data_IF_578199886713
#
_entry.id   IF_578199886713
#
_cell.length_a   1.000
_cell.length_b   1.000
_cell.length_c   1.000
_cell.angle_alpha   90.00
_cell.angle_beta   90.00
_cell.angle_gamma   90.00
#
_symmetry.space_group_name_H-M   'P 1'
#
loop_
_entity.id
_entity.type
_entity.pdbx_description
1 polymer ?
#
# COMPACT_ATOMS: atom_id res chain seq x y z
N UNK A 1 12.66 -24.66 -7.88
CA UNK A 1 14.08 -24.76 -6.87
C UNK A 1 14.65 -23.41 -7.45
N UNK A 2 14.92 -23.00 -6.08
CA UNK A 2 15.01 -21.02 -6.25
C UNK A 2 16.61 -21.72 -6.57
N UNK A 3 17.50 -21.38 -7.20
CA UNK A 3 19.29 -20.98 -7.81
C UNK A 3 19.95 -20.34 -6.61
N UNK A 4 21.38 -21.10 -6.44
CA UNK A 4 21.98 -19.77 -5.87
C UNK A 4 22.26 -18.45 -6.22
N UNK A 5 22.42 -18.42 -7.70
CA UNK A 5 21.78 -16.76 -7.82
C UNK A 5 21.44 -16.09 -7.77
N UNK A 6 20.05 -16.72 -7.86
CA UNK A 6 18.85 -15.80 -7.87
C UNK A 6 18.94 -15.31 -6.20
N UNK A 7 18.93 -16.67 -5.54
CA UNK A 7 19.66 -15.86 -3.84
C UNK A 7 19.87 -15.20 -3.68
N UNK A 8 21.40 -14.99 -4.20
CA UNK A 8 22.45 -13.69 -4.69
C UNK A 8 22.08 -12.51 -4.70
N UNK A 9 21.35 -12.68 -5.84
CA UNK A 9 20.64 -11.26 -6.64
C UNK A 9 19.35 -11.04 -5.58
N UNK A 10 18.99 -11.26 -4.89
CA UNK A 10 17.61 -11.08 -3.32
C UNK A 10 18.48 -10.78 -2.41
N UNK A 11 19.79 -11.25 -2.40
CA UNK A 11 20.61 -10.07 -1.13
C UNK A 11 21.10 -8.89 -1.43
N UNK A 12 21.46 -9.16 -2.78
CA UNK A 12 22.01 -7.76 -3.30
C UNK A 12 21.00 -6.66 -3.65
N UNK A 13 19.59 -7.15 -4.25
CA UNK A 13 18.94 -5.95 -4.52
C UNK A 13 18.35 -5.42 -2.84
N UNK A 14 18.35 -6.81 -2.05
CA UNK A 14 18.10 -6.02 -0.15
C UNK A 14 18.83 -5.07 -0.07
N UNK A 15 20.23 -4.94 -0.27
CA UNK A 15 21.49 -4.32 0.36
C UNK A 15 21.48 -2.64 -0.86
N UNK A 16 20.73 -3.02 -1.94
CA UNK A 16 20.57 -1.73 -2.76
C UNK A 16 19.59 -0.75 -1.87
N UNK A 17 18.66 -1.04 -1.42
CA UNK A 17 17.37 -1.04 -0.48
C UNK A 17 18.05 -0.38 1.02
N UNK A 18 18.56 -1.10 1.45
CA UNK A 18 19.22 -0.46 2.54
C UNK A 18 20.18 0.44 2.37
N UNK A 19 21.11 0.60 1.47
CA UNK A 19 21.85 1.73 1.19
C UNK A 19 20.75 2.90 0.37
N UNK A 20 20.30 2.87 0.05
CA UNK A 20 19.10 4.10 -0.79
C UNK A 20 18.59 4.53 0.77
N UNK A 21 18.18 4.20 1.61
CA UNK A 21 17.54 4.87 2.85
C UNK A 21 18.99 4.66 3.87
N UNK A 22 20.01 4.80 3.56
CA UNK A 22 21.21 4.84 5.00
C UNK A 22 21.18 6.34 5.62
N UNK A 23 21.24 7.03 4.23
CA UNK A 23 21.18 8.61 4.37
C UNK A 23 20.50 9.12 5.89
N UNK A 24 19.15 8.96 5.65
CA UNK A 24 18.16 9.16 6.58
C UNK A 24 18.45 8.29 8.38
N UNK A 25 19.46 7.49 8.07
CA UNK A 25 20.36 7.77 9.76
C UNK A 25 21.41 8.07 10.02
N UNK A 26 21.86 8.87 11.14
CA UNK A 26 22.87 9.50 11.63
C UNK A 26 23.86 8.90 11.92
N UNK A 27 23.84 7.59 12.44
CA UNK A 27 24.23 6.97 13.47
C UNK A 27 24.57 5.36 12.85
N UNK A 28 25.50 4.40 12.92
CA UNK A 28 25.51 3.17 12.41
C UNK A 28 24.76 2.34 13.25
N UNK A 29 23.98 2.04 14.78
CA UNK A 29 23.45 1.30 14.81
C UNK A 29 21.87 1.78 14.53
N UNK A 30 21.27 2.75 14.07
CA UNK A 30 20.35 2.74 13.75
C UNK A 30 19.93 2.35 12.51
N UNK A 31 20.99 2.22 11.54
CA UNK A 31 21.41 1.37 10.07
C UNK A 31 21.62 0.16 10.25
N UNK A 32 22.21 -0.50 11.15
CA UNK A 32 22.27 -2.05 11.18
C UNK A 32 20.99 -1.97 11.61
N UNK A 33 20.31 -1.83 12.58
CA UNK A 33 18.80 -1.82 13.47
C UNK A 33 17.82 -2.09 12.04
N UNK A 34 17.79 -0.67 11.08
CA UNK A 34 16.91 -1.06 10.00
C UNK A 34 17.25 -1.61 8.82
N UNK A 35 18.22 -2.64 8.78
CA UNK A 35 18.73 -3.17 8.10
C UNK A 35 18.35 -4.69 8.20
N UNK A 36 18.40 -5.02 9.44
CA UNK A 36 17.91 -6.30 10.48
C UNK A 36 16.31 -6.10 10.43
N UNK A 37 15.83 -4.88 10.79
CA UNK A 37 14.53 -5.16 10.73
C UNK A 37 13.73 -5.37 8.87
N UNK A 38 13.98 -4.70 8.18
CA UNK A 38 13.68 -4.70 6.93
C UNK A 38 13.99 -6.04 6.29
N UNK A 39 14.84 -7.22 6.82
CA UNK A 39 15.06 -8.68 6.87
C UNK A 39 14.59 -8.96 7.44
N UNK A 40 14.24 -8.98 8.62
CA UNK A 40 13.22 -9.79 9.49
C UNK A 40 11.40 -9.79 9.11
N UNK A 41 11.11 -8.63 8.56
CA UNK A 41 9.72 -8.38 7.59
C UNK A 41 9.49 -9.39 6.40
N UNK A 42 10.42 -9.40 5.67
CA UNK A 42 10.67 -10.30 4.55
C UNK A 42 10.78 -11.92 4.89
N UNK A 43 11.68 -12.01 6.02
CA UNK A 43 11.52 -13.83 6.42
C UNK A 43 10.22 -14.43 6.81
N UNK A 44 10.01 -15.60 6.09
CA UNK A 44 9.21 -16.62 6.62
C UNK A 44 8.78 -16.97 7.91
N UNK A 45 8.39 -15.91 8.82
CA UNK A 45 8.30 -16.24 10.62
C UNK A 45 6.66 -15.76 10.49
N UNK A 46 6.36 -16.85 11.58
CA UNK A 46 5.33 -16.55 11.76
C UNK A 46 3.94 -15.44 12.18
N UNK A 47 4.75 -14.34 12.62
CA UNK A 47 4.18 -13.37 13.11
C UNK A 47 5.39 -11.97 13.14
N UNK A 48 5.28 -11.14 12.95
CA UNK A 48 6.14 -9.66 13.21
C UNK A 48 6.07 -8.68 13.78
N UNK A 49 5.70 -9.70 14.87
CA UNK A 49 5.91 -8.95 16.62
C UNK A 49 7.89 -8.50 16.85
N UNK A 50 7.78 -7.97 18.19
CA UNK A 50 9.13 -7.35 18.52
C UNK A 50 9.57 -8.70 19.06
N UNK A 51 9.14 -9.83 19.50
CA UNK A 51 9.89 -10.98 19.42
C UNK A 51 10.43 -11.76 18.82
N UNK A 52 9.14 -11.85 17.74
CA UNK A 52 10.14 -13.14 16.49
C UNK A 52 10.91 -11.94 15.28
N UNK A 53 10.62 -10.73 15.44
CA UNK A 53 12.00 -9.74 14.45
C UNK A 53 12.96 -9.99 15.20
N UNK A 54 12.83 -10.44 16.32
CA UNK A 54 14.56 -9.84 17.42
C UNK A 54 15.44 -11.41 17.22
N UNK A 55 14.26 -12.16 17.10
CA UNK A 55 14.86 -13.63 17.49
C UNK A 55 15.72 -13.98 15.94
N UNK A 56 15.12 -13.57 14.98
CA UNK A 56 15.07 -13.85 13.69
C UNK A 56 16.45 -12.43 13.18
N UNK A 57 16.44 -11.88 14.07
CA UNK A 57 18.23 -10.96 14.45
C UNK A 57 18.94 -11.42 14.98
N UNK A 58 18.68 -12.54 15.52
CA UNK A 58 19.34 -12.99 16.55
C UNK A 58 20.09 -12.33 17.79
N UNK A 59 19.03 -11.36 18.25
CA UNK A 59 19.55 -10.49 19.44
C UNK A 59 18.38 -11.57 20.90
N UNK A 60 18.78 -11.50 22.15
CA UNK A 60 18.46 -12.20 23.13
C UNK A 60 17.08 -11.99 23.73
N UNK A 61 17.08 -10.71 23.55
CA UNK A 61 15.74 -9.46 23.63
C UNK A 61 14.82 -8.97 22.62
N UNK A 62 13.67 -8.28 23.33
CA UNK A 62 13.10 -7.53 22.02
C UNK A 62 13.47 -6.23 22.04
N UNK A 63 13.89 -5.56 22.83
CA UNK A 63 15.12 -4.46 23.63
C UNK A 63 15.00 -3.82 22.14
N UNK A 64 15.95 -4.18 21.14
CA UNK A 64 16.69 -3.71 20.07
C UNK A 64 15.07 -3.84 19.22
N UNK A 65 14.31 -4.35 18.59
CA UNK A 65 13.44 -4.04 17.73
C UNK A 65 13.08 -2.91 18.35
N UNK A 66 12.19 -2.82 19.85
CA UNK A 66 11.27 -2.04 20.58
C UNK A 66 12.04 -0.86 20.45
N UNK A 67 13.32 -0.58 20.71
CA UNK A 67 13.80 0.94 20.41
C UNK A 67 14.46 1.42 19.21
N UNK A 68 13.99 0.61 18.51
CA UNK A 68 15.00 1.12 16.87
C UNK A 68 13.05 1.74 16.41
N UNK A 69 11.82 1.06 17.16
CA UNK A 69 10.37 1.27 16.80
C UNK A 69 10.05 2.72 17.18
N UNK A 70 10.67 2.61 18.79
CA UNK A 70 10.27 3.71 19.76
C UNK A 70 10.89 5.16 20.13
N UNK A 71 12.67 4.49 20.02
CA UNK A 71 13.60 5.79 20.84
C UNK A 71 14.55 5.83 19.27
N UNK A 72 14.46 5.41 18.52
CA UNK A 72 15.70 6.04 17.64
C UNK A 72 15.75 6.98 17.06
N UNK A 73 16.22 8.05 16.98
CA UNK A 73 15.61 9.01 15.99
C UNK A 73 15.89 8.63 14.48
N UNK A 74 14.92 8.77 13.48
CA UNK A 74 14.75 8.79 11.93
C UNK A 74 13.38 9.42 11.54
N UNK A 75 13.95 9.73 10.37
CA UNK A 75 12.51 10.84 9.91
C UNK A 75 11.74 9.73 8.89
N UNK A 76 10.58 9.26 9.20
CA UNK A 76 9.90 8.33 8.34
C UNK A 76 9.11 8.71 7.11
N UNK A 77 9.52 9.68 7.00
CA UNK A 77 8.23 10.43 6.03
C UNK A 77 9.78 10.65 4.84
N UNK A 78 10.85 11.03 5.10
CA UNK A 78 12.16 10.80 4.10
C UNK A 78 12.12 9.50 3.70
N UNK A 79 12.08 8.36 4.94
CA UNK A 79 11.89 7.58 3.92
C UNK A 79 11.00 6.77 3.29
N UNK A 80 9.48 7.21 3.63
CA UNK A 80 8.55 7.22 2.51
C UNK A 80 9.08 7.61 1.47
N UNK A 81 9.74 8.83 1.62
CA UNK A 81 10.22 9.58 -0.06
C UNK A 81 10.85 8.57 -0.79
N UNK A 82 11.84 8.60 -0.64
CA UNK A 82 13.15 7.12 -0.67
C UNK A 82 12.48 5.89 -1.39
N UNK A 83 11.08 5.41 -0.87
CA UNK A 83 10.01 4.62 -1.15
C UNK A 83 9.72 5.08 -2.34
N UNK A 84 8.68 6.09 -2.35
CA UNK A 84 8.57 6.55 -3.73
C UNK A 84 9.79 6.82 -5.27
N UNK A 85 10.12 7.29 -4.90
CA UNK A 85 11.42 7.36 -5.86
C UNK A 85 11.86 5.49 -6.41
N UNK A 86 12.06 4.76 -5.34
CA UNK A 86 12.21 3.25 -5.25
C UNK A 86 10.87 2.38 -6.17
N UNK A 87 9.61 3.13 -6.16
CA UNK A 87 8.12 2.87 -6.73
C UNK A 87 8.09 3.47 -8.21
N UNK A 88 8.71 4.54 -8.33
CA UNK A 88 9.02 4.87 -9.54
C UNK A 88 10.18 4.75 -10.91
N UNK A 89 11.30 4.11 -9.94
CA UNK A 89 12.35 3.22 -10.81
C UNK A 89 11.95 1.66 -11.11
N UNK A 90 10.86 1.44 -10.46
CA UNK A 90 10.76 -0.21 -10.60
C UNK A 90 9.10 -0.24 -11.45
N UNK A 91 8.48 0.50 -11.14
CA UNK A 91 6.98 0.29 -11.27
C UNK A 91 6.50 1.51 -12.33
N UNK A 92 6.80 2.44 -12.50
CA UNK A 92 6.95 3.55 -12.69
C UNK A 92 6.26 3.71 -14.43
N UNK A 93 5.20 4.39 -14.39
CA UNK A 93 4.48 4.10 -15.62
C UNK A 93 2.98 5.68 -15.90
N UNK A 94 3.46 5.72 -16.81
CA UNK A 94 2.61 7.39 -17.65
C UNK A 94 1.12 7.11 -17.43
N UNK A 95 0.68 5.57 -17.57
CA UNK A 95 -0.72 5.29 -17.32
C UNK A 95 -1.21 4.39 -16.26
N UNK A 96 -0.32 4.92 -15.13
CA UNK A 96 -0.45 4.33 -13.83
C UNK A 96 -2.02 5.06 -13.27
N UNK A 97 -2.51 4.11 -12.11
CA UNK A 97 -3.82 4.70 -11.37
C UNK A 97 -3.11 4.86 -9.92
N UNK A 98 -3.53 5.81 -9.64
CA UNK A 98 -3.20 6.04 -8.11
C UNK A 98 -4.74 5.57 -7.68
N UNK A 99 -4.87 4.87 -6.35
CA UNK A 99 -5.37 4.42 -5.87
C UNK A 99 -5.77 4.69 -4.07
N UNK A 100 -7.10 5.44 -3.98
CA UNK A 100 -7.03 5.91 -2.21
C UNK A 100 -7.90 5.30 -1.79
N UNK A 101 -7.37 4.80 -0.65
CA UNK A 101 -8.18 3.28 0.40
C UNK A 101 -7.91 3.67 1.42
N UNK A 102 -8.57 2.73 2.28
CA UNK A 102 -8.36 2.88 4.10
C UNK A 102 -8.36 1.13 4.40
N UNK A 103 -7.59 0.64 5.83
CA UNK A 103 -7.67 -0.09 6.20
C UNK A 103 -7.39 -0.10 7.38
N UNK A 104 -8.18 -0.85 8.44
CA UNK A 104 -8.48 -0.89 9.58
C UNK A 104 -7.70 -1.77 10.61
N UNK A 105 -6.86 -1.69 11.55
CA UNK A 105 -6.16 -2.33 12.27
C UNK A 105 -6.70 -2.43 13.81
N UNK A 106 -7.10 -3.46 14.15
CA UNK A 106 -7.86 -3.86 15.02
C UNK A 106 -7.11 -3.81 16.53
N UNK A 107 -7.76 -3.20 17.35
CA UNK A 107 -6.32 -2.81 18.52
C UNK A 107 -7.46 -3.15 19.88
N UNK A 108 -6.93 -4.13 21.13
CA UNK A 108 -6.95 -3.82 22.16
C UNK A 108 -6.73 -2.89 23.16
N UNK A 109 -7.96 -2.24 23.82
CA UNK A 109 -7.51 -0.76 24.54
C UNK A 109 -7.53 0.48 24.42
N UNK A 110 -7.07 1.14 25.05
CA UNK A 110 -7.56 2.99 24.67
C UNK A 110 -6.24 3.72 24.44
N UNK A 111 -4.62 2.96 24.20
CA UNK A 111 -3.61 3.52 24.55
C UNK A 111 -2.75 3.99 22.96
N UNK A 112 -3.59 3.31 22.33
CA UNK A 112 -2.42 3.21 20.39
C UNK A 112 -3.18 4.52 19.95
N UNK A 113 -2.14 5.12 19.50
CA UNK A 113 -2.35 6.86 18.94
C UNK A 113 -3.71 6.54 17.59
N UNK A 114 -4.50 7.35 18.12
CA UNK A 114 -5.66 7.86 16.92
C UNK A 114 -6.94 6.10 16.74
N UNK A 115 -6.46 5.09 17.95
CA UNK A 115 -7.60 4.15 18.38
C UNK A 115 -8.93 4.86 18.52
N UNK A 116 -9.94 4.50 18.46
CA UNK A 116 -11.36 4.60 18.62
C UNK A 116 -12.29 4.06 18.24
N UNK A 117 -13.84 3.09 18.59
CA UNK A 117 -14.67 2.51 17.60
C UNK A 117 -15.04 3.32 16.66
N UNK A 118 -14.44 2.60 15.51
CA UNK A 118 -14.59 3.05 14.42
C UNK A 118 -15.50 1.66 13.44
N UNK A 119 -15.69 2.23 12.27
CA UNK A 119 -16.38 0.82 10.98
C UNK A 119 -14.72 0.76 10.32
N UNK A 120 -14.52 -0.91 10.72
CA UNK A 120 -13.08 -1.09 10.22
C UNK A 120 -13.60 -1.93 8.91
N UNK A 121 -13.11 -1.55 7.82
CA UNK A 121 -13.36 -2.51 6.84
C UNK A 121 -12.94 -4.05 6.48
N UNK A 122 -11.70 -4.00 7.31
CA UNK A 122 -11.42 -5.50 8.05
C UNK A 122 -12.27 -6.19 8.72
N UNK A 123 -12.58 -5.72 9.83
CA UNK A 123 -13.81 -6.58 10.38
C UNK A 123 -15.71 -6.46 10.10
N UNK A 124 -15.81 -5.73 9.11
CA UNK A 124 -17.58 -5.55 8.45
C UNK A 124 -17.76 -4.90 9.32
N UNK A 125 -17.41 -4.22 10.42
CA UNK A 125 -18.46 -3.90 11.71
C UNK A 125 -17.43 -2.92 12.89
N UNK A 126 -18.00 -1.93 13.46
CA UNK A 126 -17.91 -1.19 14.53
C UNK A 126 -17.01 -1.65 15.51
N UNK A 127 -15.92 -0.92 15.46
CA UNK A 127 -14.44 -1.93 16.50
C UNK A 127 -13.65 -1.24 16.93
N UNK A 128 -13.03 -1.17 17.50
CA UNK A 128 -11.66 -0.52 18.32
C UNK A 128 -10.33 -0.35 17.45
N UNK A 129 -10.46 0.35 16.66
CA UNK A 129 -9.55 0.28 15.65
C UNK A 129 -8.71 1.78 15.80
N UNK A 130 -7.56 1.57 15.20
CA UNK A 130 -6.83 2.24 13.90
C UNK A 130 -6.99 2.03 12.70
N UNK A 131 -7.26 3.53 11.87
CA UNK A 131 -7.28 3.60 10.62
C UNK A 131 -6.79 4.39 9.99
N UNK A 132 -5.71 3.36 8.94
CA UNK A 132 -4.61 4.01 8.10
C UNK A 132 -4.97 4.40 6.93
N UNK A 133 -4.87 5.55 6.18
CA UNK A 133 -5.35 6.09 5.27
C UNK A 133 -4.02 5.73 4.20
N UNK A 134 -4.25 5.00 2.92
CA UNK A 134 -2.80 4.76 1.86
C UNK A 134 -3.30 4.81 0.51
N UNK A 135 -2.12 5.38 -0.15
CA UNK A 135 -2.19 5.50 -1.48
C UNK A 135 -1.61 4.14 -2.12
N UNK A 136 -2.22 3.85 -2.97
CA UNK A 136 -1.71 2.67 -3.86
C UNK A 136 -1.45 3.07 -4.99
N UNK A 137 -0.42 2.40 -5.41
CA UNK A 137 0.20 2.60 -6.91
C UNK A 137 -0.16 1.69 -8.01
N UNK A 138 -0.88 1.15 -8.92
CA UNK A 138 -1.25 0.63 -9.67
C UNK A 138 -1.06 0.28 -11.14
N UNK A 139 -0.13 -0.23 -11.49
CA UNK A 139 0.83 -0.30 -13.19
C UNK A 139 0.65 -1.23 -14.07
N UNK A 140 1.17 -1.49 -15.10
CA UNK A 140 1.08 -3.04 -15.90
C UNK A 140 2.17 -3.92 -15.20
N UNK A 141 3.35 -3.02 -14.32
CA UNK A 141 4.84 -3.54 -14.03
C UNK A 141 4.26 -3.86 -12.39
N UNK A 142 2.92 -3.98 -11.45
CA UNK A 142 2.73 -4.24 -10.36
C UNK A 142 1.53 -3.26 -9.81
N UNK A 143 1.46 -4.22 -8.47
CA UNK A 143 0.58 -3.14 -7.82
C UNK A 143 1.48 -2.77 -6.02
N UNK A 144 1.77 -1.53 -5.22
CA UNK A 144 2.52 -1.16 -4.17
C UNK A 144 2.12 0.14 -3.69
N UNK A 145 2.39 0.01 -2.23
CA UNK A 145 1.90 1.13 -1.62
C UNK A 145 2.75 2.14 -1.42
N UNK A 146 2.34 3.61 -1.85
CA UNK A 146 3.19 4.63 -2.41
C UNK A 146 3.56 5.72 -0.77
N UNK A 147 2.27 5.73 -0.49
CA UNK A 147 1.75 6.77 0.73
C UNK A 147 1.02 6.23 1.34
N UNK A 148 1.06 6.81 3.28
CA UNK A 148 0.03 6.58 4.47
C UNK A 148 0.04 7.51 5.36
N UNK A 149 -0.93 7.59 5.70
CA UNK A 149 -1.25 8.23 7.19
C UNK A 149 -1.70 7.76 8.05
N UNK A 150 -1.81 7.99 9.26
CA UNK A 150 -2.73 7.60 10.61
C UNK A 150 -3.91 8.50 10.75
N UNK A 151 -5.36 8.27 10.97
CA UNK A 151 -6.14 8.81 10.83
C UNK A 151 -6.52 9.17 12.30
N UNK A 152 -6.33 10.59 12.60
CA UNK A 152 -6.71 10.76 14.15
C UNK A 152 -8.18 11.22 13.79
N UNK A 153 -9.31 10.79 14.86
CA UNK A 153 -10.09 11.08 15.13
C UNK A 153 -10.36 12.24 15.91
N UNK A 154 -11.37 13.03 15.73
CA UNK A 154 -11.66 14.38 16.16
C UNK A 154 -11.42 14.44 17.90
N UNK A 155 -12.02 13.33 18.18
CA UNK A 155 -11.78 13.23 20.12
C UNK A 155 -10.85 12.96 20.65
N UNK A 156 -9.37 12.10 20.18
CA UNK A 156 -7.70 12.47 19.88
C UNK A 156 -7.63 13.84 19.59
N UNK A 157 -7.78 14.55 18.31
CA UNK A 157 -7.28 15.45 18.35
C UNK A 157 -7.24 17.12 19.46
N UNK A 158 -8.52 16.60 20.24
CA UNK A 158 -8.52 17.77 21.46
C UNK A 158 -8.10 17.40 22.79
N UNK A 159 -7.26 16.04 22.65
CA UNK A 159 -7.29 15.79 23.95
C UNK A 159 -5.19 15.81 23.81
N UNK A 160 -5.01 16.82 25.20
CA UNK A 160 -3.56 17.33 24.54
C UNK A 160 -2.84 15.68 25.89
N UNK A 161 -3.54 15.64 26.46
CA UNK A 161 -2.68 14.15 27.56
C UNK A 161 -2.55 13.28 26.96
N UNK A 162 -3.62 12.83 26.08
CA UNK A 162 -3.65 11.37 25.33
C UNK A 162 -3.05 11.43 24.23
N UNK A 163 -2.43 13.00 23.25
CA UNK A 163 -1.85 13.35 21.99
C UNK A 163 -0.17 13.07 22.95
N UNK A 164 0.24 13.65 23.38
CA UNK A 164 1.58 13.48 24.54
C UNK A 164 1.95 12.14 24.81
N UNK A 165 1.10 11.45 25.61
CA UNK A 165 1.65 10.30 26.00
C UNK A 165 1.52 9.09 24.12
N UNK A 166 0.96 9.10 23.34
CA UNK A 166 0.99 8.69 22.44
C UNK A 166 1.95 9.35 21.41
N UNK A 167 2.84 10.23 21.74
CA UNK A 167 3.63 11.24 21.27
C UNK A 167 3.16 11.54 19.64
N UNK A 168 2.17 11.94 19.51
CA UNK A 168 1.35 13.18 18.58
C UNK A 168 1.94 14.54 18.35
N UNK A 169 2.44 14.83 17.00
CA UNK A 169 2.89 15.66 17.28
C UNK A 169 2.18 17.04 17.72
N UNK A 170 2.69 18.38 18.39
CA UNK A 170 1.41 18.80 18.51
C UNK A 170 0.99 19.85 17.43
N UNK A 171 1.99 20.22 16.18
CA UNK A 171 1.17 20.70 15.29
C UNK A 171 0.02 20.06 15.27
N UNK A 172 0.04 19.08 14.91
CA UNK A 172 -1.06 18.21 14.17
C UNK A 172 -2.26 18.71 14.43
N UNK A 173 -3.00 19.54 13.23
CA UNK A 173 -4.22 19.57 13.34
C UNK A 173 -5.13 18.48 13.03
N UNK A 174 -6.33 18.30 13.50
CA UNK A 174 -7.50 17.68 12.47
C UNK A 174 -7.30 17.23 11.34
N UNK A 175 -7.37 16.36 10.22
CA UNK A 175 -8.18 16.11 9.05
C UNK A 175 -8.60 15.05 8.74
N UNK A 176 -9.32 15.46 7.86
CA UNK A 176 -10.29 14.01 7.68
C UNK A 176 -10.14 13.21 6.64
N UNK A 177 -10.50 12.03 6.20
CA UNK A 177 -9.58 10.76 5.83
C UNK A 177 -9.71 11.47 4.32
N UNK A 178 -10.66 11.83 3.60
CA UNK A 178 -9.95 12.96 1.92
C UNK A 178 -9.22 13.82 2.09
N UNK A 179 -8.99 14.69 2.95
CA UNK A 179 -7.79 15.43 3.52
C UNK A 179 -6.54 14.96 3.63
N UNK A 180 -6.19 13.91 4.64
CA UNK A 180 -5.39 13.29 3.94
C UNK A 180 -5.10 12.47 2.78
N UNK A 181 -6.23 11.58 2.26
CA UNK A 181 -5.36 11.72 0.67
C UNK A 181 -5.30 12.40 0.02
N UNK A 182 -5.87 13.74 -0.10
CA UNK A 182 -5.51 14.11 -0.76
C UNK A 182 -4.31 15.30 -0.74
N UNK A 183 -4.06 15.25 0.80
CA UNK A 183 -2.42 15.55 0.72
C UNK A 183 -1.07 14.81 0.23
N UNK A 184 -1.57 13.11 0.13
CA UNK A 184 -0.94 12.41 -0.40
C UNK A 184 -0.71 12.72 -1.92
N UNK A 185 -1.90 12.48 -2.49
CA UNK A 185 -1.59 13.52 -4.13
C UNK A 185 -1.19 14.19 -4.33
N UNK A 186 -1.18 14.87 -3.64
CA UNK A 186 -0.25 16.19 -3.67
C UNK A 186 1.22 15.57 -3.59
N UNK A 187 1.16 15.64 -2.51
CA UNK A 187 2.57 14.47 -2.33
C UNK A 187 3.57 13.70 -3.54
N UNK A 188 3.15 13.04 -3.89
CA UNK A 188 2.93 11.78 -5.10
C UNK A 188 3.14 13.07 -6.10
N UNK A 189 2.64 13.68 -6.26
CA UNK A 189 2.83 14.83 -7.83
C UNK A 189 3.94 15.36 -8.06
N UNK A 190 4.13 16.07 -6.34
CA UNK A 190 5.11 17.30 -6.19
C UNK A 190 6.56 16.51 -6.09
N UNK A 191 6.27 15.01 -6.13
CA UNK A 191 7.39 13.90 -5.91
C UNK A 191 7.90 13.13 -7.04
N UNK A 192 7.08 14.19 -8.23
CA UNK A 192 7.09 13.61 -10.40
C UNK A 192 6.82 12.15 -9.95
N UNK A 193 6.10 11.64 -9.14
CA UNK A 193 5.20 10.05 -9.80
C UNK A 193 5.12 10.17 -11.00
N UNK A 194 4.96 9.46 -11.78
CA UNK A 194 4.05 9.49 -12.90
C UNK A 194 2.83 8.59 -12.91
N UNK A 195 1.45 9.43 -13.45
CA UNK A 195 0.41 8.54 -13.47
C UNK A 195 -0.53 9.46 -14.05
N UNK A 196 -1.42 8.82 -14.64
CA UNK A 196 -2.45 9.48 -15.73
C UNK A 196 -4.04 9.76 -14.45
N UNK A 197 -4.49 7.82 -13.43
CA UNK A 197 -5.68 8.18 -13.09
C UNK A 197 -5.31 8.25 -11.61
N UNK A 198 -6.68 8.57 -10.88
CA UNK A 198 -6.78 8.39 -9.77
C UNK A 198 -8.27 8.06 -9.52
N UNK A 199 -8.20 6.49 -8.59
CA UNK A 199 -9.50 6.15 -7.77
C UNK A 199 -9.45 5.88 -6.68
N UNK A 200 -10.78 5.67 -6.21
CA UNK A 200 -11.46 5.38 -4.23
C UNK A 200 -12.27 5.40 -4.08
N UNK A 201 -13.12 4.56 -3.26
CA UNK A 201 -14.05 4.65 -2.30
C UNK A 201 -15.20 5.58 -2.51
N UNK A 202 -16.22 5.89 -1.95
CA UNK A 202 -17.35 7.03 -2.02
C UNK A 202 -16.76 7.96 -0.99
N UNK A 203 -15.69 7.43 -0.22
CA UNK A 203 -15.55 8.67 1.30
C UNK A 203 -14.77 9.60 0.17
N UNK A 204 -13.65 8.73 -0.79
CA UNK A 204 -13.23 9.98 -1.53
C UNK A 204 -14.08 10.92 -2.63
N UNK A 205 -14.71 9.99 -3.54
CA UNK A 205 -15.41 10.21 -4.99
C UNK A 205 -16.59 11.37 -4.52
N UNK A 206 -17.04 10.98 -3.33
CA UNK A 206 -18.00 12.43 -2.58
C UNK A 206 -17.47 13.33 -2.51
N UNK A 207 -16.22 13.51 -2.29
CA UNK A 207 -15.18 14.91 -2.04
C UNK A 207 -14.88 15.53 -2.94
N UNK A 208 -15.96 17.01 -3.45
CA UNK A 208 -15.75 17.59 -4.20
C UNK A 208 -14.10 18.14 -4.99
N UNK A 209 -13.70 18.48 -3.46
CA UNK A 209 -12.13 19.23 -3.92
C UNK A 209 -11.23 18.47 -4.14
N UNK A 210 -11.36 16.85 -4.28
CA UNK A 210 -10.19 15.71 -4.17
C UNK A 210 -10.42 15.62 -6.17
N UNK A 211 -11.99 15.72 -6.82
CA UNK A 211 -12.28 15.72 -7.99
C UNK A 211 -11.91 17.07 -8.44
N UNK A 212 -12.41 18.14 -7.95
CA UNK A 212 -11.73 19.65 -8.96
C UNK A 212 -10.09 19.39 -8.61
N UNK A 213 -8.98 18.96 -7.74
CA UNK A 213 -7.64 18.65 -7.90
C UNK A 213 -7.44 17.63 -8.82
N UNK A 214 -8.11 16.99 -9.44
CA UNK A 214 -7.67 16.19 -10.39
C UNK A 214 -7.97 16.68 -11.31
N UNK A 215 -8.90 17.48 -11.33
CA UNK A 215 -9.45 18.26 -13.15
C UNK A 215 -8.12 19.49 -13.16
N UNK A 216 -7.83 19.87 -12.51
CA UNK A 216 -6.99 21.06 -12.11
C UNK A 216 -5.46 20.84 -12.58
N UNK A 217 -5.12 19.34 -12.42
CA UNK A 217 -3.70 18.63 -12.82
C UNK A 217 -4.15 18.01 -14.09
N UNK A 218 -5.21 17.92 -14.67
CA UNK A 218 -5.23 17.51 -16.34
C UNK A 218 -5.00 15.80 -15.85
N UNK A 219 -5.65 15.30 -14.57
CA UNK A 219 -5.73 13.63 -14.09
C UNK A 219 -7.64 12.81 -14.35
N UNK A 220 -7.12 11.95 -15.32
CA UNK A 220 -8.52 11.54 -15.14
C UNK A 220 -8.84 10.97 -13.74
N UNK A 221 -10.25 10.58 -13.25
CA UNK A 221 -10.13 9.84 -12.18
C UNK A 221 -11.65 8.87 -12.32
N UNK A 222 -11.98 7.75 -11.96
CA UNK A 222 -13.16 6.86 -11.68
C UNK A 222 -13.26 6.91 -10.49
N UNK A 223 -14.21 7.70 -9.50
CA UNK A 223 -14.34 7.44 -8.09
C UNK A 223 -15.94 6.99 -7.78
N UNK A 224 -15.79 6.09 -7.04
CA UNK A 224 -17.15 5.53 -6.56
C UNK A 224 -17.85 6.75 -5.67
N UNK A 225 -19.16 6.93 -6.09
CA UNK A 225 -20.06 7.87 -5.07
C UNK A 225 -21.08 7.02 -4.43
N UNK A 226 -21.88 7.61 -3.43
CA UNK A 226 -23.13 6.88 -3.12
C UNK A 226 -24.51 7.49 -3.98
N UNK A 227 -25.45 6.47 -3.98
CA UNK A 227 -26.69 6.55 -4.56
C UNK A 227 -27.11 8.12 -4.80
N UNK A 228 -26.90 8.53 -3.39
CA UNK A 228 -27.42 10.29 -2.97
C UNK A 228 -26.66 11.19 -3.49
N UNK A 229 -25.56 10.79 -3.70
CA UNK A 229 -24.45 11.95 -4.45
C UNK A 229 -25.07 12.49 -5.39
N UNK A 230 -25.39 13.86 -5.65
CA UNK A 230 -25.73 14.88 -6.98
C UNK A 230 -25.14 14.97 -7.56
N UNK A 231 -25.51 15.24 -8.92
CA UNK A 231 -25.28 15.55 -10.01
C UNK A 231 -25.98 16.63 -10.62
N UNK A 232 -25.53 17.61 -10.73
CA UNK A 232 -26.87 19.13 -10.89
C UNK A 232 -27.77 19.07 -9.89
N UNK A 233 -28.98 19.09 -10.26
CA UNK A 233 -30.15 19.25 -8.86
C UNK A 233 -30.83 17.86 -8.86
N UNK A 234 -30.13 16.56 -9.36
CA UNK A 234 -30.53 15.10 -8.87
C UNK A 234 -29.30 14.16 -8.82
N UNK A 235 -30.37 13.41 -7.82
CA UNK A 235 -29.51 12.26 -7.56
C UNK A 235 -28.91 11.20 -8.29
N UNK A 236 -27.60 10.99 -8.21
CA UNK A 236 -27.06 9.57 -9.48
C UNK A 236 -27.84 8.94 -9.49
N UNK A 237 -28.72 8.16 -8.62
CA UNK A 237 -29.16 6.96 -8.85
C UNK A 237 -30.81 7.11 -9.52
N UNK A 238 -31.36 8.82 -9.32
CA UNK A 238 -32.13 8.96 -10.42
C UNK A 238 -31.73 8.81 -12.05
N UNK A 239 -30.83 8.29 -12.33
CA UNK A 239 -29.72 9.08 -13.77
C UNK A 239 -30.24 7.36 -14.43
N UNK A 240 -30.12 6.41 -13.58
CA UNK A 240 -30.68 4.95 -14.18
C UNK A 240 -32.04 4.84 -14.22
N UNK A 241 -33.21 5.30 -13.43
CA UNK A 241 -33.99 4.90 -14.19
C UNK A 241 -35.05 5.15 -15.88
N UNK A 242 -34.22 5.87 -16.54
CA UNK A 242 -34.58 5.62 -18.26
C UNK A 242 -33.50 4.74 -18.90
N UNK A 243 -33.29 4.11 -17.98
CA UNK A 243 -32.27 2.40 -19.07
C UNK A 243 -32.16 1.68 -19.25
N UNK A 244 -33.03 1.16 -20.15
CA UNK A 244 -32.88 -0.03 -20.71
C UNK A 244 -32.12 -0.67 -20.77
N UNK A 245 -32.52 -2.12 -21.56
CA UNK A 245 -31.28 -3.63 -21.38
C UNK A 245 -30.16 -3.35 -22.64
N UNK A 246 -30.67 -2.68 -23.61
CA UNK A 246 -29.21 -2.21 -24.41
C UNK A 246 -28.37 -1.30 -23.89
N UNK A 247 -28.78 -0.37 -23.00
CA UNK A 247 -27.45 0.52 -22.48
C UNK A 247 -26.31 0.12 -21.93
N UNK A 248 -26.63 -1.58 -21.15
CA UNK A 248 -25.97 -2.34 -20.69
C UNK A 248 -24.73 -2.59 -21.21
N UNK A 249 -23.34 -2.82 -21.00
CA UNK A 249 -22.95 -3.60 -21.76
C UNK A 249 -21.86 -4.27 -20.47
N UNK A 250 -22.01 -6.20 -20.89
CA UNK A 250 -21.45 -6.76 -19.91
C UNK A 250 -19.74 -6.78 -20.10
N UNK A 251 -18.88 -5.88 -19.36
CA UNK A 251 -17.20 -5.91 -19.32
C UNK A 251 -16.84 -6.44 -17.96
N UNK A 252 -15.54 -6.81 -18.29
CA UNK A 252 -14.48 -7.26 -17.02
C UNK A 252 -13.96 -6.16 -15.89
N UNK A 253 -14.27 -5.96 -15.06
CA UNK A 253 -13.48 -5.06 -14.05
C UNK A 253 -12.19 -5.77 -13.48
N UNK A 254 -11.45 -6.31 -14.37
CA UNK A 254 -10.22 -7.15 -14.32
C UNK A 254 -10.51 -8.58 -13.67
N UNK A 255 -8.92 -9.48 -13.80
CA UNK A 255 -9.07 -10.57 -13.28
C UNK A 255 -9.73 -11.00 -11.64
N UNK A 256 -10.25 -11.91 -11.60
CA UNK A 256 -10.78 -12.18 -10.14
C UNK A 256 -10.36 -13.86 -9.86
N UNK A 257 -10.40 -14.39 -8.70
CA UNK A 257 -10.03 -15.63 -8.00
C UNK A 257 -10.72 -16.85 -8.62
N UNK A 258 -12.29 -16.40 -9.22
CA UNK A 258 -12.72 -17.46 -10.07
C UNK A 258 -12.61 -17.23 -11.56
N UNK A 259 -11.78 -16.13 -11.91
CA UNK A 259 -12.11 -15.85 -13.38
C UNK A 259 -12.21 -14.53 -13.48
N UNK A 260 -12.64 -13.45 -14.89
CA UNK A 260 -13.08 -12.20 -14.95
C UNK A 260 -14.17 -12.05 -14.01
N UNK A 261 -13.89 -10.53 -13.72
CA UNK A 261 -14.81 -10.13 -12.72
C UNK A 261 -15.76 -9.36 -13.74
N UNK A 262 -16.42 -10.20 -14.14
CA UNK A 262 -17.58 -9.51 -15.28
C UNK A 262 -18.99 -8.98 -14.41
N UNK A 263 -19.48 -7.76 -14.95
CA UNK A 263 -20.51 -6.58 -14.59
C UNK A 263 -21.28 -6.22 -15.47
N UNK A 264 -22.70 -5.92 -15.60
CA UNK A 264 -23.08 -5.10 -16.79
C UNK A 264 -22.68 -3.69 -16.50
N UNK A 265 -22.38 -2.79 -17.29
CA UNK A 265 -21.55 -1.61 -17.29
C UNK A 265 -22.74 -0.66 -18.13
N UNK A 266 -23.19 0.53 -17.62
CA UNK A 266 -23.59 1.76 -18.30
C UNK A 266 -23.38 3.03 -18.18
N UNK A 267 -22.75 3.81 -19.19
CA UNK A 267 -21.71 4.80 -19.31
C UNK A 267 -22.93 6.42 -19.94
N UNK A 268 -23.18 7.27 -18.55
CA UNK A 268 -23.89 8.69 -19.42
C UNK A 268 -23.41 9.28 -19.09
N UNK A 269 -22.96 9.76 -20.46
CA UNK A 269 -22.22 11.79 -20.36
C UNK A 269 -22.89 12.60 -19.52
N UNK A 270 -21.69 13.61 -19.09
CA UNK A 270 -22.21 14.82 -18.09
C UNK A 270 -21.64 15.93 -18.74
N UNK A 271 -21.99 17.20 -18.39
CA UNK A 271 -21.60 18.90 -18.88
C UNK A 271 -20.39 18.78 -17.59
N UNK A 272 -19.47 19.71 -18.04
CA UNK A 272 -18.26 20.02 -17.24
C UNK A 272 -17.06 19.45 -17.63
N UNK A 273 -16.95 18.67 -18.74
CA UNK A 273 -15.19 18.35 -18.65
C UNK A 273 -14.70 19.44 -19.19
N UNK A 274 -13.02 19.11 -18.56
CA UNK A 274 -12.27 20.36 -18.76
C UNK A 274 -12.01 19.64 -20.36
N UNK A 275 -11.50 21.17 -21.46
CA UNK A 275 -11.04 21.05 -22.51
C UNK A 275 -10.18 19.94 -22.77
N UNK A 276 -11.21 19.26 -23.84
CA UNK A 276 -10.29 17.39 -23.57
C UNK A 276 -10.39 16.23 -23.37
N UNK A 277 -11.43 16.82 -22.03
CA UNK A 277 -12.15 15.76 -21.24
C UNK A 277 -13.70 15.44 -20.97
N UNK A 278 -14.25 14.64 -20.83
CA UNK A 278 -15.35 14.40 -20.65
C UNK A 278 -15.39 13.72 -19.32
N UNK A 279 -16.76 14.32 -18.57
CA UNK A 279 -17.48 14.17 -17.47
C UNK A 279 -18.46 12.80 -17.70
N UNK A 280 -18.92 12.17 -16.86
CA UNK A 280 -19.79 11.38 -17.08
C UNK A 280 -20.35 10.45 -15.86
N UNK A 281 -21.65 9.72 -15.93
CA UNK A 281 -21.86 8.53 -14.62
C UNK A 281 -21.46 7.40 -15.21
N UNK A 282 -20.55 6.57 -14.64
CA UNK A 282 -20.42 5.17 -14.93
C UNK A 282 -20.98 4.47 -13.82
N UNK A 283 -21.72 3.50 -13.96
CA UNK A 283 -23.00 2.83 -13.55
C UNK A 283 -22.32 0.85 -14.08
N UNK A 284 -22.25 0.37 -12.48
CA UNK A 284 -21.81 -1.17 -12.35
C UNK A 284 -23.02 -1.70 -11.87
N UNK A 285 -23.93 -2.50 -12.55
CA UNK A 285 -25.03 -3.38 -11.99
C UNK A 285 -24.33 -4.93 -11.84
N UNK A 286 -24.36 -5.76 -10.68
CA UNK A 286 -24.39 -7.25 -10.43
C UNK A 286 -25.17 -7.75 -11.35
N UNK A 287 -24.82 -9.12 -11.98
CA UNK A 287 -25.09 -10.08 -12.79
C UNK A 287 -26.01 -11.10 -12.09
N UNK A 288 -26.26 -11.30 -10.57
CA UNK A 288 -26.83 -12.10 -9.93
C UNK A 288 -27.57 -11.30 -8.96
N UNK A 289 -27.62 -9.79 -9.03
CA UNK A 289 -28.54 -9.39 -8.34
C UNK A 289 -28.85 -7.90 -9.17
N UNK A 290 -29.46 -7.77 -10.53
CA UNK A 290 -29.24 -6.29 -10.86
C UNK A 290 -29.75 -4.69 -9.96
N UNK A 291 -30.45 -5.34 -9.11
CA UNK A 291 -30.79 -4.32 -8.26
C UNK A 291 -29.25 -3.77 -7.54
N UNK A 292 -28.16 -4.61 -7.23
CA UNK A 292 -26.99 -4.07 -6.58
C UNK A 292 -26.15 -3.38 -7.15
N UNK A 293 -26.66 -2.06 -7.37
CA UNK A 293 -25.78 -0.96 -8.13
C UNK A 293 -24.67 -0.21 -7.50
N UNK A 294 -23.93 0.19 -8.31
CA UNK A 294 -22.57 0.49 -7.99
C UNK A 294 -22.73 2.15 -9.14
N UNK A 295 -22.37 3.40 -8.11
CA UNK A 295 -22.17 4.89 -9.08
C UNK A 295 -20.84 5.33 -8.92
N UNK A 296 -20.09 5.89 -9.84
CA UNK A 296 -18.85 6.08 -10.43
C UNK A 296 -19.12 7.80 -11.02
N UNK A 297 -18.44 8.66 -10.80
CA UNK A 297 -18.42 9.88 -11.08
C UNK A 297 -16.57 9.81 -12.08
N UNK A 298 -16.41 10.00 -13.43
CA UNK A 298 -15.78 10.07 -14.04
C UNK A 298 -15.05 11.53 -14.72
N UNK A 299 -14.27 11.77 -14.52
CA UNK A 299 -13.43 12.75 -15.64
C UNK A 299 -12.55 12.08 -16.59
N UNK A 300 -12.57 12.10 -18.14
CA UNK A 300 -11.61 11.20 -18.97
C UNK A 300 -11.45 12.29 -20.20
N UNK A 301 -9.94 11.97 -20.25
CA UNK A 301 -9.93 12.34 -21.67
C UNK A 301 -11.16 12.08 -22.97
N UNK A 302 -10.97 12.22 -23.32
CA UNK A 302 -12.67 12.46 -24.85
C UNK A 302 -12.54 10.77 -25.55
N UNK A 303 -11.24 10.23 -25.73
CA UNK A 303 -10.84 9.58 -26.87
C UNK A 303 -10.70 7.68 -25.71
N UNK A 304 -10.66 8.06 -24.20
CA UNK A 304 -10.83 7.12 -23.31
C UNK A 304 -12.00 6.03 -23.50
N UNK A 305 -12.06 5.04 -23.90
CA UNK A 305 -13.39 4.37 -24.33
C UNK A 305 -13.70 3.52 -22.84
N UNK A 306 -14.85 2.76 -23.12
CA UNK A 306 -15.87 2.08 -21.90
C UNK A 306 -14.78 0.93 -20.76
N UNK A 307 -14.28 0.41 -21.98
CA UNK A 307 -13.31 -0.91 -21.33
C UNK A 307 -12.33 0.01 -20.67
N UNK A 308 -11.54 1.10 -20.71
CA UNK A 308 -10.55 1.61 -20.28
C UNK A 308 -11.46 2.22 -18.95
N UNK A 309 -12.19 2.85 -18.71
CA UNK A 309 -13.16 3.45 -17.52
C UNK A 309 -13.16 1.94 -16.72
N UNK A 310 -14.14 1.20 -17.04
CA UNK A 310 -14.00 -0.10 -16.71
C UNK A 310 -13.03 -0.78 -15.68
N UNK A 311 -11.75 -0.96 -16.57
CA UNK A 311 -10.33 -1.35 -16.10
C UNK A 311 -9.68 -0.44 -15.10
N UNK A 312 -10.00 0.84 -14.97
CA UNK A 312 -9.64 1.81 -14.26
C UNK A 312 -10.50 1.64 -12.83
N UNK A 313 -11.93 1.29 -12.62
CA UNK A 313 -12.63 1.45 -12.03
C UNK A 313 -12.22 0.00 -10.84
N UNK A 314 -11.93 -1.23 -11.91
CA UNK A 314 -11.51 -2.62 -11.30
C UNK A 314 -10.28 -2.41 -10.73
N UNK A 315 -9.62 -1.03 -10.80
CA UNK A 315 -8.16 -0.98 -10.12
C UNK A 315 -8.41 -1.03 -8.60
N UNK A 316 -9.38 -0.45 -8.44
CA UNK A 316 -9.57 -0.48 -7.15
C UNK A 316 -9.94 -1.42 -6.03
N UNK A 317 -10.11 -2.75 -6.88
CA UNK A 317 -9.65 -4.04 -6.09
C UNK A 317 -8.19 -4.61 -5.92
N UNK A 318 -7.22 -3.87 -6.49
CA UNK A 318 -6.02 -4.19 -6.53
C UNK A 318 -5.54 -3.68 -5.09
N UNK A 319 -6.10 -2.97 -4.24
CA UNK A 319 -5.53 -2.23 -2.98
C UNK A 319 -6.04 -3.04 -1.72
N UNK A 320 -7.11 -3.69 -2.42
CA UNK A 320 -7.74 -4.88 -1.62
C UNK A 320 -6.86 -5.88 -1.20
N UNK A 321 -6.45 -6.43 -2.45
CA UNK A 321 -5.99 -7.81 -2.36
C UNK A 321 -4.37 -7.02 -1.90
N UNK A 322 -3.80 -5.80 -2.30
CA UNK A 322 -2.33 -5.60 -1.74
C UNK A 322 -2.54 -5.10 -0.38
N UNK A 323 -3.35 -4.80 0.52
CA UNK A 323 -3.91 -4.96 2.26
C UNK A 323 -3.72 -6.44 2.35
N UNK A 324 -4.28 -7.19 1.80
CA UNK A 324 -4.38 -8.73 2.19
C UNK A 324 -2.81 -9.75 2.27
N UNK A 325 -2.09 -9.33 1.00
CA UNK A 325 -0.43 -8.98 1.02
C UNK A 325 0.34 -8.09 1.62
N UNK A 326 0.08 -7.00 1.83
CA UNK A 326 0.73 -6.74 3.30
C UNK A 326 0.92 -7.00 4.73
N UNK A 327 -0.42 -7.05 4.79
CA UNK A 327 -0.85 -8.57 6.42
C UNK A 327 -0.21 -9.49 6.09
N UNK A 328 -0.09 -10.11 5.37
CA UNK A 328 0.15 -12.05 5.04
C UNK A 328 1.45 -11.58 5.65
N UNK A 329 2.54 -11.39 4.47
CA UNK A 329 4.14 -10.92 3.80
C UNK A 329 4.99 -10.41 4.89
N UNK A 330 4.25 -9.34 4.98
CA UNK A 330 5.38 -8.23 5.48
C UNK A 330 4.82 -8.05 6.62
N UNK A 331 3.48 -8.61 7.40
CA UNK A 331 2.99 -7.75 8.89
C UNK A 331 2.51 -6.89 9.06
N UNK A 332 1.66 -6.03 7.90
CA UNK A 332 0.93 -4.08 8.08
C UNK A 332 0.26 -4.35 9.48
N UNK A 333 -0.50 -5.54 9.71
CA UNK A 333 -0.97 -5.31 10.97
C UNK A 333 -0.29 -5.73 12.48
N UNK A 334 0.74 -6.67 12.15
CA UNK A 334 1.44 -7.04 13.25
C UNK A 334 2.03 -6.92 14.27
N UNK A 335 2.27 -5.36 14.14
CA UNK A 335 3.32 -4.55 14.67
C UNK A 335 2.62 -4.42 16.63
N UNK A 336 3.16 -3.92 17.78
CA UNK A 336 3.02 -3.83 18.97
C UNK A 336 2.69 -2.52 19.41
N UNK A 337 3.31 -1.33 18.45
CA UNK A 337 3.12 -0.04 18.81
C UNK A 337 2.22 0.54 19.20
N UNK A 338 2.03 1.03 20.25
CA UNK A 338 1.42 2.35 20.64
C UNK A 338 1.85 3.86 20.37
N UNK A 339 2.88 4.41 19.65
CA UNK A 339 2.99 5.85 19.56
C UNK A 339 2.71 6.16 17.90
N UNK A 340 2.61 7.53 18.00
CA UNK A 340 2.65 7.95 16.21
C UNK A 340 3.52 7.67 15.64
N UNK A 341 4.89 7.85 16.30
CA UNK A 341 5.92 7.98 15.65
C UNK A 341 6.06 6.07 14.93
N UNK A 342 5.91 5.59 16.25
CA UNK A 342 6.32 3.86 16.26
C UNK A 342 5.29 3.67 15.15
N UNK A 343 4.44 3.91 14.97
CA UNK A 343 2.94 3.74 14.23
C UNK A 343 3.91 3.69 12.22
N UNK A 344 4.47 5.14 12.08
CA UNK A 344 4.83 5.60 11.32
C UNK A 344 6.15 4.94 10.41
N UNK A 345 6.83 4.52 11.47
CA UNK A 345 7.92 3.60 11.44
C UNK A 345 7.54 2.51 10.84
N UNK A 346 7.03 1.44 11.73
CA UNK A 346 6.53 0.32 10.89
C UNK A 346 5.90 0.03 9.60
N UNK A 347 5.17 0.82 9.56
CA UNK A 347 4.37 0.88 8.25
C UNK A 347 5.09 1.31 7.16
N UNK A 348 6.14 2.36 7.37
CA UNK A 348 7.06 2.73 6.14
C UNK A 348 7.81 1.08 5.99
N UNK A 349 8.32 0.86 6.97
CA UNK A 349 9.08 -0.06 6.80
C UNK A 349 8.06 -1.35 5.87
N UNK A 350 7.03 -1.85 6.18
CA UNK A 350 6.17 -2.68 5.86
C UNK A 350 6.13 -2.69 3.92
N UNK A 351 5.56 -0.81 3.87
CA UNK A 351 5.72 -0.62 2.79
C UNK A 351 6.67 -0.85 2.33
N UNK A 352 8.02 -0.49 2.66
CA UNK A 352 9.49 -1.04 1.47
C UNK A 352 9.29 -2.32 1.54
N UNK A 353 9.19 -3.68 2.14
CA UNK A 353 9.47 -4.67 2.33
C UNK A 353 8.47 -5.40 0.89
N UNK A 354 7.05 -5.07 1.27
CA UNK A 354 6.48 -5.25 -0.24
C UNK A 354 6.52 -4.72 -1.32
N UNK A 355 7.16 -3.63 -1.04
CA UNK A 355 7.61 -2.72 -2.68
C UNK A 355 9.36 -3.97 -3.36
N UNK A 356 9.59 -3.83 -2.50
CA UNK A 356 10.55 -4.67 -2.64
C UNK A 356 10.42 -6.41 -3.09
N UNK A 357 9.05 -7.10 -2.81
CA UNK A 357 8.63 -8.57 -2.78
C UNK A 357 8.14 -8.40 -4.14
N UNK A 358 7.28 -7.16 -4.51
CA UNK A 358 6.62 -7.03 -5.73
C UNK A 358 7.45 -6.51 -6.65
N UNK A 359 9.00 -6.29 -6.55
CA UNK A 359 9.84 -5.99 -7.47
C UNK A 359 10.93 -7.18 -8.13
N UNK A 360 10.83 -8.03 -6.75
CA UNK A 360 11.46 -9.13 -7.09
C UNK A 360 10.50 -10.48 -7.86
N UNK A 361 9.29 -10.46 -7.42
CA UNK A 361 8.07 -11.09 -8.37
C UNK A 361 8.35 -10.63 -9.48
N UNK A 362 8.29 -9.75 -9.64
CA UNK A 362 8.22 -8.71 -11.69
C UNK A 362 9.89 -9.14 -12.10
N UNK A 363 10.39 -8.98 -11.15
CA UNK A 363 11.93 -9.58 -11.75
C UNK A 363 11.85 -11.74 -12.50
N UNK A 364 11.08 -12.38 -11.14
CA UNK A 364 10.80 -13.83 -11.56
C UNK A 364 9.89 -14.06 -12.73
N UNK A 365 8.72 -13.36 -13.06
CA UNK A 365 7.88 -13.39 -14.21
C UNK A 365 8.77 -12.87 -15.31
N UNK A 366 8.87 -11.83 -15.31
CA UNK A 366 9.69 -11.37 -16.53
C UNK A 366 11.10 -11.85 -17.34
N UNK A 367 11.22 -12.64 -16.44
CA UNK A 367 12.43 -13.97 -17.09
C UNK A 367 13.95 -12.82 -17.42
N UNK A 368 14.03 -11.75 -17.00
CA UNK A 368 15.01 -11.31 -17.07
C UNK A 368 15.60 -10.46 -15.36
N UNK A 369 16.83 -11.22 -14.81
CA UNK A 369 16.63 -10.43 -13.30
C UNK A 369 17.41 -8.83 -13.71
N UNK A 370 17.07 -8.33 -12.25
CA UNK A 370 17.44 -6.91 -12.68
C UNK A 370 18.76 -6.19 -13.16
N UNK A 371 18.43 -5.85 -14.59
CA UNK A 371 19.23 -4.65 -15.58
C UNK A 371 19.29 -3.69 -14.92
N UNK A 372 20.73 -3.36 -14.41
CA UNK A 372 21.31 -2.28 -13.63
C UNK A 372 21.01 -1.39 -14.20
N UNK A 373 20.87 -0.27 -13.68
CA UNK A 373 20.44 1.17 -14.31
C UNK A 373 22.24 1.53 -14.27
N UNK A 374 22.84 1.34 -15.74
CA UNK A 374 24.16 2.24 -16.30
C UNK A 374 24.26 3.41 -15.25
N UNK A 375 24.86 3.66 -14.42
CA UNK A 375 25.59 4.63 -14.00
C UNK A 375 26.47 5.49 -15.16
N UNK A 376 26.05 6.33 -15.40
CA UNK A 376 26.73 7.45 -16.72
C UNK A 376 27.70 8.29 -15.26
N UNK A 377 28.55 7.90 -15.01
CA UNK A 377 29.83 8.46 -14.57
C UNK A 377 29.99 9.52 -16.01
N UNK A 378 29.99 11.23 -15.48
CA UNK A 378 30.32 12.04 -15.42
C UNK A 378 31.60 12.06 -15.85
N UNK A 379 32.55 11.86 -16.86
CA UNK A 379 33.93 11.93 -16.91
C UNK A 379 34.33 13.82 -16.20
N UNK A 380 34.79 13.54 -15.68
CA UNK A 380 35.60 14.79 -14.87
C UNK A 380 37.03 14.67 -15.30
N UNK A 381 38.00 15.80 -15.29
CA UNK A 381 39.26 15.27 -16.14
C UNK A 381 40.40 14.88 -15.50
N UNK A 382 41.63 14.07 -15.96
CA UNK A 382 42.95 13.70 -15.46
C UNK A 382 43.51 15.38 -14.93
N UNK A 383 44.14 15.17 -13.74
CA UNK A 383 45.23 15.35 -13.22
C UNK A 383 46.46 14.78 -12.66
N UNK A 384 47.36 14.33 -13.21
CA UNK A 384 48.26 13.38 -12.58
C UNK A 384 48.51 13.68 -11.34
N UNK A 385 49.10 12.82 -10.43
CA UNK A 385 50.64 12.50 -9.62
C UNK A 385 50.80 11.28 -8.94
N UNK A 386 51.67 10.49 -9.29
CA UNK A 386 51.85 9.61 -8.88
C UNK A 386 52.82 9.22 -7.82
N UNK A 387 52.65 7.75 -6.63
CA UNK A 387 53.77 7.12 -5.85
C UNK A 387 53.88 8.00 -4.49
N UNK A 388 54.02 6.51 -3.70
CA UNK A 388 54.54 4.86 -3.73
C UNK A 388 53.57 4.23 -2.60
N UNK A 389 53.39 2.99 -3.50
CA UNK A 389 53.04 1.74 -2.80
C UNK A 389 53.90 1.64 -0.99
N UNK A 390 52.67 0.68 -0.28
CA UNK A 390 52.82 0.27 0.63
C UNK A 390 52.07 -1.04 0.89
N UNK A 391 53.37 -2.27 0.42
CA UNK A 391 52.65 -3.71 0.64
C UNK A 391 52.50 -3.70 2.55
N UNK A 392 51.11 -3.98 2.90
CA UNK A 392 50.78 -4.69 4.22
C UNK A 392 50.74 -6.40 3.77
N UNK A 393 51.22 -6.96 4.03
CA UNK A 393 51.31 -8.17 4.72
C UNK A 393 50.18 -8.59 5.47
N UNK A 394 49.10 -9.43 5.33
CA UNK A 394 48.37 -10.66 5.88
C UNK A 394 48.25 -11.82 5.94
N UNK A 395 48.74 -12.54 6.66
CA UNK A 395 49.14 -13.69 6.87
C UNK A 395 47.72 -14.17 7.18
N UNK A 396 47.15 -15.41 6.09
CA UNK A 396 46.12 -16.22 6.35
C UNK A 396 46.24 -16.89 7.83
N UNK A 397 44.67 -16.96 8.38
CA UNK A 397 44.33 -17.74 9.53
C UNK A 397 43.07 -18.39 8.81
N UNK A 398 43.25 -19.87 8.27
CA UNK A 398 42.53 -20.99 8.13
C UNK A 398 41.95 -21.60 9.04
N UNK A 399 40.56 -21.46 8.71
CA UNK A 399 39.41 -22.06 9.75
C UNK A 399 38.53 -22.90 8.84
N UNK A 400 38.09 -23.79 8.58
CA UNK A 400 37.30 -24.65 7.81
C UNK A 400 35.82 -24.80 8.14
N UNK A 401 35.03 -24.91 7.12
CA UNK A 401 33.86 -24.96 7.78
C UNK A 401 33.08 -25.77 8.10
N UNK A 402 32.76 -25.37 9.14
CA UNK A 402 31.73 -26.36 9.64
C UNK A 402 30.50 -27.28 9.04
N UNK A 403 30.25 -28.32 9.11
CA UNK A 403 29.07 -29.18 8.03
C UNK A 403 28.26 -28.92 9.01
N UNK A 404 27.13 -28.75 7.43
CA UNK A 404 25.74 -27.93 8.10
C UNK A 404 24.97 -29.77 7.96
N UNK A 405 24.58 -30.10 8.93
CA UNK A 405 23.70 -31.37 9.39
C UNK A 405 22.20 -31.36 8.63
N UNK A 406 21.78 -31.58 7.87
CA UNK A 406 20.08 -32.10 7.31
C UNK A 406 19.36 -31.98 8.47
N UNK A 407 18.44 -31.53 8.97
CA UNK A 407 17.58 -31.99 9.82
C UNK A 407 16.47 -32.59 9.14
N UNK A 408 16.04 -33.53 9.17
CA UNK A 408 14.59 -34.65 8.66
C UNK A 408 13.45 -33.69 8.93
N UNK A 409 12.51 -33.74 7.71
CA UNK A 409 11.31 -32.68 7.84
C UNK A 409 9.84 -33.74 8.39
N UNK A 410 9.27 -33.48 9.44
CA UNK A 410 8.17 -34.44 9.94
C UNK A 410 7.08 -34.25 9.07
N UNK A 411 5.94 -35.67 9.17
CA UNK A 411 5.28 -35.39 8.04
C UNK A 411 4.03 -34.85 8.61
N UNK A 412 3.51 -33.60 7.88
CA UNK A 412 1.95 -33.23 8.05
C UNK A 412 0.83 -33.92 8.85
N UNK A 413 -0.10 -33.58 9.78
CA UNK A 413 -0.87 -34.20 10.55
C UNK A 413 -2.09 -34.30 9.64
N UNK A 414 -2.86 -35.58 9.51
CA UNK A 414 -4.25 -35.51 9.04
C UNK A 414 -5.60 -35.53 10.06
N UNK A 415 -6.17 -34.88 9.67
CA UNK A 415 -8.00 -34.93 10.23
C UNK A 415 -8.67 -33.90 9.77
N UNK A 416 -9.53 -34.48 8.52
CA UNK A 416 -10.82 -33.26 8.59
C UNK A 416 -11.77 -32.74 9.73
N UNK A 417 -12.00 -31.51 9.83
CA UNK A 417 -13.33 -31.00 11.03
C UNK A 417 -14.03 -31.12 9.76
N UNK A 418 -15.14 -32.01 10.14
CA UNK A 418 -16.73 -31.49 9.53
C UNK A 418 -17.58 -30.27 10.06
N UNK A 419 -18.05 -29.85 9.01
CA UNK A 419 -18.73 -28.58 9.23
C UNK A 419 -20.36 -29.15 9.55
N UNK A 420 -20.74 -28.89 10.58
CA UNK A 420 -22.40 -29.01 10.63
C UNK A 420 -23.52 -28.02 10.45
N UNK A 421 -24.41 -28.23 9.91
CA UNK A 421 -25.39 -26.96 9.46
C UNK A 421 -25.87 -26.39 10.42
N UNK A 422 -25.97 -24.70 10.40
CA UNK A 422 -26.97 -24.05 11.22
C UNK A 422 -28.07 -23.70 11.17
N UNK A 423 -28.74 -24.48 12.57
CA UNK A 423 -30.51 -24.35 12.57
C UNK A 423 -30.95 -22.73 12.34
N UNK A 424 -31.98 -23.43 11.59
CA UNK A 424 -33.08 -22.26 10.92
C UNK A 424 -33.76 -22.01 12.88
N UNK A 425 -33.55 -20.48 12.90
CA UNK A 425 -34.69 -20.15 13.97
C UNK A 425 -36.07 -19.80 13.33
N UNK A 426 -36.99 -20.28 14.00
CA UNK A 426 -38.48 -20.07 13.77
C UNK A 426 -38.86 -18.59 14.04
N UNK A 427 -39.36 -18.02 13.72
CA UNK A 427 -40.09 -16.29 14.12
C UNK A 427 -41.34 -16.55 14.44
N UNK A 428 -42.54 -17.14 14.70
CA UNK A 428 -44.02 -17.25 15.30
C UNK A 428 -44.15 -16.84 17.23
N UNK A 429 -44.94 -15.98 17.49
CA UNK A 429 -45.94 -15.39 16.89
C UNK A 429 -46.28 -14.35 17.86
N UNK A 430 -46.35 -13.03 17.49
CA UNK A 430 -47.66 -12.21 18.28
C UNK A 430 -47.69 -11.17 16.82
#
# INVERSE_FOLDING_TARGET
MTTSSEVADWLTGLDDIVDRIASRFGRSEPRRRAAAYLRGLLLPIERKNGWQLAEAAGDRTPDGVQEFLSRMRWDADAVRDDLQAYVVEQFGDADAVLVLDETGFLKKGKKSAGVARQYSGTAGRIENSQIGVFLGYASRHGRVLLDRALYLPKDWAKDRLRRAEARIPDELAFATKPMLGLAMLERARAAGVPFAWVTGDSVYGGVYALRQWAQQHRRGYVLTVASNQHLGMRPVAAWIEGLGEADWQRLSAGAGAKGPRLYDWAFLPHAGGAKGFRCGLLVRRSLADPSDVTFYLTHAPEATSLDELVKIAGSRWSIESLFEDSKGEVGLDQYEVRSWVGWHWHITFAMLALAYLAAVRKGAVGGCGPEKPRRRLAAADRARNQAPDRRRNRQTLSRSPATVSLVRMAPPPSAARQTSPLGTTSLASA
#
